data_IF_588331668973
#
_entry.id   IF_588331668973
#
_cell.length_a   1.000
_cell.length_b   1.000
_cell.length_c   1.000
_cell.angle_alpha   90.00
_cell.angle_beta   90.00
_cell.angle_gamma   90.00
#
_symmetry.space_group_name_H-M   'P 1'
#
loop_
_entity.id
_entity.type
_entity.pdbx_description
1 polymer ?
#
# COMPACT_ATOMS: atom_id res chain seq x y z
N UNK A 1 8.93 12.53 23.40
CA UNK A 1 9.22 11.70 21.61
C UNK A 1 8.59 10.68 21.59
N UNK A 2 7.94 10.51 19.94
CA UNK A 2 6.72 9.76 19.55
C UNK A 2 7.42 8.48 19.07
N UNK A 3 7.61 7.04 19.26
CA UNK A 3 8.30 6.05 18.85
C UNK A 3 7.51 5.88 17.59
N UNK A 4 8.35 5.76 16.44
CA UNK A 4 8.09 5.14 15.17
C UNK A 4 8.82 4.08 15.07
N UNK A 5 7.90 2.56 14.65
CA UNK A 5 8.96 1.50 14.26
C UNK A 5 7.99 1.29 13.30
N UNK A 6 9.01 0.68 11.67
CA UNK A 6 8.53 0.30 10.48
C UNK A 6 9.14 -1.49 10.80
N UNK A 7 8.22 -2.67 10.82
CA UNK A 7 8.73 -4.00 11.07
C UNK A 7 8.10 -4.81 9.91
N UNK A 8 8.31 -5.71 9.65
CA UNK A 8 7.33 -6.83 9.38
C UNK A 8 6.29 -7.46 10.13
N UNK A 9 4.95 -7.72 9.32
CA UNK A 9 3.57 -8.00 10.31
C UNK A 9 4.04 -9.30 11.39
N UNK A 10 3.81 -9.24 12.75
CA UNK A 10 3.84 -10.56 13.03
C UNK A 10 2.35 -11.40 13.57
N UNK A 11 2.06 -12.12 14.00
CA UNK A 11 1.08 -12.76 14.12
C UNK A 11 0.19 -11.72 15.41
N UNK A 12 1.02 -11.37 16.39
CA UNK A 12 -0.35 -10.41 16.96
C UNK A 12 -0.83 -9.19 16.95
N UNK A 13 -0.01 -8.42 15.13
CA UNK A 13 -0.69 -7.33 14.80
C UNK A 13 -1.70 -7.69 13.96
N UNK A 14 -2.38 -8.77 13.66
CA UNK A 14 -3.66 -9.12 12.80
C UNK A 14 -4.72 -8.64 12.86
N UNK A 15 -4.92 -8.68 14.77
CA UNK A 15 -6.15 -8.19 14.88
C UNK A 15 -6.29 -6.69 14.64
N UNK A 16 -5.09 -5.93 14.98
CA UNK A 16 -5.37 -4.80 15.00
C UNK A 16 -4.98 -3.98 13.43
N UNK A 17 -4.40 -4.92 12.46
CA UNK A 17 -4.58 -4.51 11.28
C UNK A 17 -5.92 -4.42 10.71
N UNK A 18 -6.78 -5.95 10.70
CA UNK A 18 -7.99 -6.19 10.10
C UNK A 18 -8.73 -4.97 10.73
N UNK A 19 -8.35 -4.36 12.44
CA UNK A 19 -10.13 -3.39 12.60
C UNK A 19 -9.65 -2.07 11.77
N UNK A 20 -7.81 -1.71 11.59
CA UNK A 20 -7.58 -0.74 10.93
C UNK A 20 -8.45 -0.34 9.28
N UNK A 21 -7.93 -1.47 8.66
CA UNK A 21 -8.76 -1.62 7.28
C UNK A 21 -10.52 -1.92 7.24
N UNK A 22 -10.73 -2.59 8.43
CA UNK A 22 -12.54 -2.52 8.39
C UNK A 22 -13.07 -1.21 8.75
N UNK A 23 -12.39 -0.25 9.15
CA UNK A 23 -12.64 1.23 9.87
C UNK A 23 -12.54 2.14 8.76
N UNK A 24 -11.58 1.96 7.33
CA UNK A 24 -11.12 2.64 6.68
C UNK A 24 -11.40 2.83 5.26
N UNK A 25 -11.51 3.49 4.74
CA UNK A 25 -12.16 3.84 3.10
C UNK A 25 -10.57 4.04 2.88
N UNK A 26 -10.61 3.84 1.53
CA UNK A 26 -11.93 3.40 0.19
C UNK A 26 -12.33 1.46 0.42
N UNK A 27 -11.60 0.90 1.39
CA UNK A 27 -12.26 -0.56 1.23
C UNK A 27 -13.46 -0.59 2.31
N UNK A 28 -13.62 0.56 3.12
CA UNK A 28 -14.97 0.25 3.78
C UNK A 28 -15.99 0.50 2.74
N UNK A 29 -16.13 1.80 1.84
CA UNK A 29 -16.83 1.85 0.77
C UNK A 29 -16.90 0.72 -0.72
N UNK A 30 -15.76 0.00 -0.63
CA UNK A 30 -15.64 -0.98 -1.41
C UNK A 30 -16.09 -2.40 -1.24
N UNK A 31 -16.62 -2.23 -0.31
CA UNK A 31 -17.27 -3.24 0.12
C UNK A 31 -16.61 -4.47 1.04
N UNK A 32 -15.07 -4.53 1.49
CA UNK A 32 -14.27 -5.44 1.86
C UNK A 32 -15.16 -5.84 3.33
N UNK A 33 -15.25 -6.88 3.84
CA UNK A 33 -15.45 -7.29 4.82
C UNK A 33 -14.36 -7.89 5.58
N UNK A 34 -14.46 -7.69 7.28
CA UNK A 34 -13.29 -8.70 8.26
C UNK A 34 -12.97 -9.67 7.58
N UNK A 35 -13.91 -10.64 7.15
CA UNK A 35 -13.58 -11.74 6.51
C UNK A 35 -12.63 -11.77 5.27
N UNK A 36 -12.73 -10.87 4.15
CA UNK A 36 -11.51 -10.62 3.78
C UNK A 36 -10.54 -10.04 4.09
N UNK A 37 -10.51 -9.33 4.99
CA UNK A 37 -8.83 -8.95 5.33
C UNK A 37 -8.29 -9.95 6.17
N UNK A 38 -9.15 -11.19 7.23
CA UNK A 38 -8.45 -12.59 7.73
C UNK A 38 -7.60 -13.35 6.78
N UNK A 39 -8.57 -13.32 5.14
CA UNK A 39 -8.39 -14.21 4.60
C UNK A 39 -6.84 -13.73 4.20
N UNK A 40 -6.78 -12.35 3.40
CA UNK A 40 -5.19 -11.56 2.82
C UNK A 40 -4.31 -11.96 3.87
N UNK A 41 -4.68 -12.14 5.84
CA UNK A 41 -3.82 -11.70 6.32
C UNK A 41 -3.11 -12.89 6.75
N UNK A 42 -3.69 -13.97 6.59
CA UNK A 42 -3.96 -15.69 7.65
C UNK A 42 -3.92 -16.80 6.49
N UNK A 43 -2.45 -17.73 6.10
CA UNK A 43 -1.71 -17.25 6.30
C UNK A 43 -1.01 -15.68 5.30
N UNK A 44 0.27 -15.13 5.69
CA UNK A 44 0.30 -14.25 4.74
C UNK A 44 1.17 -15.06 3.05
N UNK A 45 0.28 -14.59 2.33
CA UNK A 45 0.92 -15.49 0.89
C UNK A 45 1.89 -15.40 0.58
N UNK A 46 2.74 -16.65 -0.07
CA UNK A 46 4.08 -16.23 -0.76
C UNK A 46 4.23 -14.87 -1.76
N UNK A 47 5.15 -14.71 -1.95
CA UNK A 47 5.87 -13.48 -2.90
C UNK A 47 5.02 -12.18 -2.46
N UNK A 48 3.94 -12.21 -1.14
CA UNK A 48 3.93 -10.93 -0.49
C UNK A 48 4.68 -10.28 0.85
N UNK A 49 5.16 -9.12 0.87
CA UNK A 49 5.68 -8.58 2.29
C UNK A 49 4.53 -7.76 2.73
N UNK A 50 4.37 -7.85 4.02
CA UNK A 50 3.45 -7.33 4.87
C UNK A 50 4.25 -6.43 5.71
N UNK A 51 4.24 -5.25 5.73
CA UNK A 51 4.71 -4.55 6.61
C UNK A 51 3.93 -3.50 7.86
N UNK A 52 4.41 -3.28 9.30
CA UNK A 52 3.49 -2.56 9.86
C UNK A 52 4.03 -1.37 10.65
N UNK A 53 3.43 -0.21 10.26
CA UNK A 53 4.22 0.65 10.97
C UNK A 53 3.57 0.97 12.23
N UNK A 54 4.44 1.33 13.55
CA UNK A 54 4.04 1.32 15.23
C UNK A 54 4.31 2.60 15.33
N UNK A 55 3.52 3.52 16.21
CA UNK A 55 3.65 4.15 16.99
C UNK A 55 2.95 4.19 18.16
N UNK A 56 4.44 4.48 19.39
CA UNK A 56 4.24 4.02 20.33
C UNK A 56 3.50 2.73 20.86
N UNK A 57 3.61 1.95 20.23
CA UNK A 57 3.55 -0.08 20.46
C UNK A 57 2.50 0.10 19.70
N UNK A 58 1.21 1.04 19.12
CA UNK A 58 -0.06 0.74 18.42
C UNK A 58 0.20 0.76 16.44
N UNK A 59 -0.50 -0.20 16.44
CA UNK A 59 -0.35 -0.24 14.91
C UNK A 59 -0.77 0.94 14.02
N UNK A 60 0.11 1.86 13.70
CA UNK A 60 -0.64 2.83 13.07
C UNK A 60 -0.68 2.94 11.48
N UNK A 61 0.09 2.19 11.16
CA UNK A 61 -0.44 1.80 9.62
C UNK A 61 0.04 0.24 9.25
N UNK A 62 -0.40 0.31 7.80
CA UNK A 62 0.28 -1.37 7.34
C UNK A 62 0.52 -1.31 5.79
N UNK A 63 1.39 -2.02 5.36
CA UNK A 63 1.10 -1.92 3.90
C UNK A 63 1.64 -3.06 3.71
N UNK A 64 1.33 -4.24 2.12
CA UNK A 64 1.25 -5.34 1.28
C UNK A 64 2.08 -4.92 -0.13
N UNK A 65 3.04 -5.24 -0.12
CA UNK A 65 3.87 -5.31 -1.57
C UNK A 65 3.79 -6.62 -2.04
N UNK A 66 3.53 -6.63 -3.16
CA UNK A 66 3.82 -8.06 -4.01
C UNK A 66 4.23 -7.88 -4.95
N UNK A 67 5.43 -8.88 -4.97
CA UNK A 67 6.44 -8.89 -6.38
C UNK A 67 6.12 -9.02 -7.52
N UNK A 68 7.15 -9.35 -8.34
CA UNK A 68 7.29 -9.23 -9.51
C UNK A 68 5.96 -9.49 -10.46
N UNK A 69 5.98 -7.92 -10.26
CA UNK A 69 4.54 -7.61 -10.89
C UNK A 69 5.25 -6.57 -11.94
N UNK A 70 5.12 -6.91 -14.02
CA UNK A 70 5.17 -5.90 -14.52
C UNK A 70 6.29 -5.25 -14.70
N UNK A 71 7.35 -6.35 -14.25
CA UNK A 71 9.31 -6.01 -14.44
C UNK A 71 9.48 -4.55 -13.22
N UNK A 72 8.51 -5.07 -12.00
CA UNK A 72 8.47 -3.81 -10.77
C UNK A 72 7.72 -5.06 -9.50
N UNK A 73 7.72 -4.02 -8.85
CA UNK A 73 7.04 -4.76 -7.95
C UNK A 73 5.29 -3.98 -7.57
N UNK A 74 4.31 -4.33 -7.16
CA UNK A 74 2.91 -3.67 -6.50
C UNK A 74 2.67 -3.38 -5.34
N UNK A 75 2.35 -2.23 -4.83
CA UNK A 75 2.25 -1.82 -3.39
C UNK A 75 0.71 -1.95 -3.65
N UNK A 76 0.21 -3.27 -3.34
CA UNK A 76 -1.03 -4.01 -3.48
C UNK A 76 -2.21 -2.83 -2.41
N UNK A 77 -1.72 -2.09 -1.26
CA UNK A 77 -2.16 -1.50 -0.13
C UNK A 77 -1.12 -0.87 0.63
N UNK A 78 -1.77 0.26 0.89
CA UNK A 78 -0.88 1.03 2.09
C UNK A 78 -2.45 1.69 2.73
N UNK A 79 -2.21 1.33 4.67
CA UNK A 79 -3.36 2.12 5.02
C UNK A 79 -3.07 2.70 6.44
N UNK A 80 -3.67 3.59 6.71
CA UNK A 80 -3.19 4.37 7.99
C UNK A 80 -4.23 4.77 9.15
N UNK A 81 -4.19 4.24 10.03
CA UNK A 81 -5.55 4.62 11.10
C UNK A 81 -5.49 5.96 11.17
N UNK A 82 -7.36 5.91 11.12
CA UNK A 82 -7.58 6.92 11.44
C UNK A 82 -6.72 7.71 12.37
N UNK A 83 -7.00 7.65 13.93
CA UNK A 83 -6.49 8.37 15.04
C UNK A 83 -4.29 8.63 14.69
N UNK A 84 -3.98 8.22 13.42
CA UNK A 84 -2.55 8.44 13.17
C UNK A 84 -2.55 9.25 11.81
N UNK A 85 -3.89 9.38 11.73
CA UNK A 85 -3.39 10.11 10.37
C UNK A 85 -3.00 11.84 10.39
N UNK A 86 -2.23 11.93 9.58
CA UNK A 86 -1.74 13.72 9.42
C UNK A 86 -0.51 13.85 10.42
N UNK A 87 0.19 12.72 10.65
CA UNK A 87 1.60 12.35 11.58
C UNK A 87 2.66 11.72 10.50
N UNK A 88 2.46 11.88 9.19
CA UNK A 88 3.76 11.21 8.55
C UNK A 88 3.65 9.85 8.21
N UNK A 89 3.06 9.16 8.92
CA UNK A 89 2.80 7.91 9.04
C UNK A 89 2.88 6.97 7.39
N UNK A 90 2.11 6.91 6.41
CA UNK A 90 1.94 6.91 5.37
C UNK A 90 3.33 7.15 4.26
N UNK A 91 3.81 8.39 4.09
CA UNK A 91 5.13 8.90 3.95
C UNK A 91 6.25 7.93 4.28
N UNK A 92 6.21 7.58 5.70
CA UNK A 92 7.36 7.11 5.96
C UNK A 92 7.23 5.46 5.53
N UNK A 93 6.07 5.19 5.68
CA UNK A 93 6.03 3.40 5.43
C UNK A 93 5.98 3.42 3.86
N UNK A 94 5.81 4.59 2.86
CA UNK A 94 5.67 4.08 1.69
C UNK A 94 7.21 4.40 1.27
N UNK A 95 8.20 5.63 1.93
CA UNK A 95 9.79 5.32 1.79
C UNK A 95 10.31 4.19 1.98
N UNK A 96 9.88 3.89 3.33
CA UNK A 96 10.55 2.34 3.47
C UNK A 96 10.43 1.44 2.69
N UNK A 97 9.35 1.24 1.69
CA UNK A 97 9.07 0.18 0.86
C UNK A 97 9.76 0.60 -0.44
N UNK A 98 9.47 2.09 -0.83
CA UNK A 98 11.00 2.16 -1.69
C UNK A 98 12.19 2.44 -2.03
N UNK A 99 12.68 2.22 -0.73
CA UNK A 99 14.29 1.64 -0.20
C UNK A 99 14.06 0.38 -0.25
N UNK A 100 13.67 -0.18 -0.30
CA UNK A 100 13.71 -2.29 -0.85
C UNK A 100 13.21 -2.06 -1.85
N UNK A 101 12.35 -1.60 -2.47
CA UNK A 101 11.88 -2.10 -3.95
C UNK A 101 12.78 -1.71 -4.78
N UNK A 102 13.72 -0.57 -4.84
CA UNK A 102 14.05 0.24 -5.69
C UNK A 102 15.86 -0.12 -5.62
N UNK A 103 15.93 -1.47 -4.78
CA UNK A 103 17.31 -2.01 -4.46
C UNK A 103 17.17 -3.11 -5.89
N UNK A 104 15.98 -4.25 -5.52
CA UNK A 104 15.40 -5.17 -6.47
C UNK A 104 15.01 -4.99 -8.06
N UNK A 105 14.40 -3.88 -8.24
CA UNK A 105 13.98 -3.38 -9.22
C UNK A 105 13.79 -1.82 -9.57
N UNK A 106 13.02 -1.60 -10.28
CA UNK A 106 13.01 -0.26 -11.34
C UNK A 106 11.89 0.69 -11.00
N UNK A 107 10.52 -0.18 -11.11
CA UNK A 107 9.17 -0.06 -10.91
C UNK A 107 8.95 -0.20 -9.61
N UNK A 108 7.79 0.84 -9.14
CA UNK A 108 7.00 0.22 -7.71
C UNK A 108 5.78 0.89 -8.51
N UNK A 109 4.43 0.08 -8.32
CA UNK A 109 3.04 0.25 -8.96
C UNK A 109 2.09 0.27 -7.84
N UNK A 110 1.38 1.08 -8.31
CA UNK A 110 -0.10 1.13 -6.88
C UNK A 110 -1.50 1.58 -7.72
N UNK A 111 -2.12 1.19 -7.07
CA UNK A 111 -3.74 1.51 -7.90
C UNK A 111 -4.30 2.47 -6.46
N UNK A 112 -5.37 3.32 -7.14
CA UNK A 112 -6.26 4.29 -6.55
C UNK A 112 -7.50 4.27 -7.22
N UNK A 113 -8.61 4.06 -5.91
CA UNK A 113 -9.86 4.38 -6.52
C UNK A 113 -9.65 5.72 -7.17
N UNK A 114 -10.60 5.97 -7.97
CA UNK A 114 -11.14 7.32 -8.85
C UNK A 114 -11.34 8.62 -7.60
N UNK A 115 -12.80 7.86 -7.00
CA UNK A 115 -13.01 8.91 -6.14
C UNK A 115 -11.98 8.97 -4.60
N UNK A 116 -10.97 8.31 -5.09
CA UNK A 116 -10.45 8.65 -3.31
C UNK A 116 -9.01 9.43 -3.52
N UNK A 117 -9.47 11.24 -4.00
CA UNK A 117 -8.92 12.24 -4.11
C UNK A 117 -7.88 12.27 -2.89
N UNK A 118 -7.53 12.21 -1.64
CA UNK A 118 -6.45 12.26 -0.80
C UNK A 118 -5.39 11.17 -1.07
N UNK A 119 -5.93 10.21 -1.48
CA UNK A 119 -4.83 8.92 -1.66
C UNK A 119 -4.37 9.74 -3.08
N UNK A 120 -5.05 10.08 -4.24
CA UNK A 120 -4.71 10.72 -5.22
C UNK A 120 -3.31 11.79 -5.28
N UNK A 121 -3.93 12.79 -4.68
CA UNK A 121 -2.66 13.59 -4.00
C UNK A 121 -1.79 13.31 -3.25
N UNK A 122 -1.95 12.33 -2.31
CA UNK A 122 -0.26 11.46 -1.41
C UNK A 122 0.83 10.95 -2.51
N UNK A 123 -0.13 10.27 -3.55
CA UNK A 123 1.02 9.44 -4.37
C UNK A 123 1.36 10.50 -5.95
N UNK A 124 0.77 11.74 -5.67
CA UNK A 124 1.34 12.32 -6.47
C UNK A 124 2.37 13.24 -6.17
N UNK A 125 2.41 13.50 -4.89
CA UNK A 125 3.23 14.38 -3.78
C UNK A 125 5.08 13.71 -3.76
N UNK A 126 4.15 12.42 -3.71
CA UNK A 126 5.61 11.37 -3.46
C UNK A 126 6.30 10.99 -5.10
N UNK A 127 5.57 11.24 -6.01
CA UNK A 127 6.66 11.14 -7.45
C UNK A 127 5.76 10.11 -8.07
N UNK A 128 4.36 9.77 -7.60
CA UNK A 128 3.72 8.74 -8.72
C UNK A 128 3.54 9.04 -9.78
N UNK A 129 2.84 8.58 -10.98
CA UNK A 129 2.06 9.24 -12.27
C UNK A 129 0.96 8.33 -12.51
N UNK A 130 -0.27 8.92 -13.05
CA UNK A 130 -0.97 7.93 -13.09
C UNK A 130 -0.96 7.37 -14.45
N UNK A 131 -0.90 6.46 -14.79
CA UNK A 131 -1.20 5.58 -16.53
C UNK A 131 -2.05 5.75 -16.98
N UNK A 132 -3.04 4.92 -15.96
CA UNK A 132 -4.41 5.28 -16.89
C UNK A 132 -5.23 4.34 -15.97
N UNK A 133 -6.49 4.80 -16.37
CA UNK A 133 -8.00 3.99 -15.67
C UNK A 133 -8.52 2.65 -15.97
N UNK A 134 -8.59 1.77 -15.34
CA UNK A 134 -9.35 0.95 -15.34
C UNK A 134 -10.70 1.29 -14.98
N UNK A 135 -11.63 0.60 -15.68
CA UNK A 135 -13.42 1.12 -15.36
C UNK A 135 -13.86 0.10 -15.13
N UNK A 136 -14.38 0.13 -14.06
CA UNK A 136 -15.46 -1.03 -13.26
C UNK A 136 -14.12 -2.32 -13.34
N UNK A 137 -13.16 -1.84 -12.63
CA UNK A 137 -12.18 -2.62 -12.48
C UNK A 137 -12.62 -3.33 -10.89
N UNK A 138 -13.00 -2.89 -9.53
CA UNK A 138 -13.38 -3.48 -8.28
C UNK A 138 -14.96 -3.64 -8.55
N UNK A 139 -15.14 -1.98 -8.49
CA UNK A 139 -16.91 -2.14 -8.59
C UNK A 139 -17.20 -1.72 -9.21
N UNK A 140 -18.73 -1.09 -10.05
CA UNK A 140 -19.28 -0.85 -11.53
C UNK A 140 -19.55 0.61 -11.10
N UNK A 141 -19.44 1.17 -12.16
CA UNK A 141 -19.15 3.15 -11.91
C UNK A 141 -18.05 3.43 -11.13
N UNK A 142 -17.05 2.69 -11.22
CA UNK A 142 -15.82 3.39 -10.53
C UNK A 142 -14.31 2.80 -11.19
N UNK A 143 -13.55 3.39 -11.30
CA UNK A 143 -12.36 3.01 -12.02
C UNK A 143 -11.10 2.70 -10.98
N UNK A 144 -10.26 1.77 -11.24
CA UNK A 144 -8.98 1.85 -10.38
C UNK A 144 -7.66 2.55 -11.46
N UNK A 145 -7.24 3.97 -10.86
CA UNK A 145 -5.95 4.52 -11.64
C UNK A 145 -4.87 3.67 -11.33
N UNK A 146 -4.30 2.82 -12.23
CA UNK A 146 -2.73 2.38 -11.95
C UNK A 146 -1.85 3.48 -12.14
N UNK A 147 -0.91 3.83 -11.01
CA UNK A 147 0.21 4.49 -10.73
C UNK A 147 1.49 3.87 -10.43
N UNK A 148 2.04 4.66 -11.37
CA UNK A 148 3.88 3.95 -11.13
C UNK A 148 5.00 4.89 -10.79
N UNK A 149 5.60 4.70 -9.60
CA UNK A 149 7.18 5.45 -9.87
C UNK A 149 8.39 4.52 -9.98
N UNK A 150 8.84 5.02 -10.66
CA UNK A 150 9.96 4.63 -12.01
C UNK A 150 11.60 5.19 -11.20
N UNK A 151 12.28 4.43 -10.98
CA UNK A 151 13.98 4.74 -11.40
C UNK A 151 14.86 4.66 -11.89
N UNK A 152 14.70 4.33 -13.37
CA UNK A 152 14.62 4.06 -14.31
C UNK A 152 13.73 3.13 -15.15
N UNK A 153 14.42 2.84 -16.50
CA UNK A 153 14.36 1.70 -17.08
C UNK A 153 14.66 0.38 -16.95
N UNK A 154 13.73 -0.62 -17.04
CA UNK A 154 13.97 -2.01 -16.72
C UNK A 154 15.17 -2.46 -16.89
N UNK A 155 15.64 -2.31 -18.36
CA UNK A 155 16.74 -2.54 -18.76
C UNK A 155 17.65 -1.23 -19.66
N UNK A 156 19.09 -1.26 -19.73
CA UNK A 156 20.03 -0.96 -20.60
C UNK A 156 19.96 -0.78 -21.67
N UNK A 157 19.46 -0.25 -22.85
CA UNK A 157 20.47 -0.19 -24.26
C UNK A 157 21.45 -1.30 -24.27
N UNK A 158 21.87 -1.69 -25.14
CA UNK A 158 23.02 -2.50 -25.14
C UNK A 158 23.60 -3.76 -24.14
N UNK A 159 22.79 -3.90 -23.14
CA UNK A 159 22.68 -4.99 -22.49
C UNK A 159 21.85 -6.39 -22.51
#
# INVERSE_FOLDING_TARGET
MTDQVIRNIEPDDRESVVRLLGESDPWKRLGYSKDDWNRIFCPTPQGRDCYVALLDGQVAGVAIVKQKFLLGDYLELLGVAIWARQKGIGGQLLRHIEELVFKRTKNLFACVSDFNEPARVFYQKHGYQEIGPMPNFLIPGSAELLLRKTAGPARQKGQ
#
